data_IF_790685785521
#
_entry.id   IF_790685785521
#
_cell.length_a   1.000
_cell.length_b   1.000
_cell.length_c   1.000
_cell.angle_alpha   90.00
_cell.angle_beta   90.00
_cell.angle_gamma   90.00
#
_symmetry.space_group_name_H-M   'P 1'
#
loop_
_entity.id
_entity.type
_entity.pdbx_description
1 polymer ?
#
# COMPACT_ATOMS: atom_id res chain seq x y z
N UNK A 1 -3.44 -2.13 4.92
CA UNK A 1 -3.85 -3.18 5.65
C UNK A 1 -3.58 -2.33 7.27
N UNK A 2 -4.95 -1.95 7.43
CA UNK A 2 -5.32 -1.61 9.06
C UNK A 2 -4.85 -0.04 9.46
N UNK A 3 -4.96 0.47 8.37
CA UNK A 3 -4.11 2.61 8.35
C UNK A 3 -5.29 2.91 8.94
N UNK A 4 -5.77 3.25 9.98
CA UNK A 4 -7.00 4.00 10.67
C UNK A 4 -6.94 5.42 10.62
N UNK A 5 -5.74 6.27 9.77
CA UNK A 5 -5.79 7.40 10.31
C UNK A 5 -6.59 8.22 9.00
N UNK A 6 -7.70 8.88 9.55
CA UNK A 6 -8.20 9.54 7.46
C UNK A 6 -7.49 10.39 7.20
N UNK A 7 -6.43 11.13 7.46
CA UNK A 7 -5.91 12.09 6.48
C UNK A 7 -4.67 10.77 5.61
N UNK A 8 -4.53 9.88 6.19
CA UNK A 8 -3.47 9.07 5.49
C UNK A 8 -4.07 7.98 4.70
N UNK A 9 -5.47 7.64 5.25
CA UNK A 9 -5.82 6.92 3.66
C UNK A 9 -6.74 7.97 2.39
N UNK A 10 -6.54 9.12 2.67
CA UNK A 10 -6.92 10.45 2.23
C UNK A 10 -5.64 10.87 1.22
N UNK A 11 -4.81 10.76 1.85
CA UNK A 11 -3.82 11.30 0.80
C UNK A 11 -3.10 9.49 0.36
N UNK A 12 -3.47 8.30 0.67
CA UNK A 12 -3.20 7.01 -0.37
C UNK A 12 -4.14 7.26 -1.35
N UNK A 13 -5.35 7.77 -1.46
CA UNK A 13 -6.27 7.95 -2.51
C UNK A 13 -6.02 8.19 -3.24
N UNK A 14 -5.82 10.01 -3.19
CA UNK A 14 -5.13 10.55 -3.82
C UNK A 14 -3.97 10.44 -4.65
N UNK A 15 -2.52 10.00 -3.84
CA UNK A 15 -1.80 9.55 -4.78
C UNK A 15 -1.80 8.40 -5.74
N UNK A 16 -2.66 7.69 -4.99
CA UNK A 16 -3.37 6.51 -6.59
C UNK A 16 -3.42 6.50 -7.32
N UNK A 17 -4.69 7.70 -7.29
CA UNK A 17 -5.56 7.83 -8.60
C UNK A 17 -4.60 8.87 -9.47
N UNK A 18 -3.68 9.59 -8.88
CA UNK A 18 -2.27 10.21 -9.53
C UNK A 18 -1.71 9.85 -10.11
N UNK A 19 -1.34 8.33 -9.65
CA UNK A 19 0.16 7.81 -10.35
C UNK A 19 -0.19 6.64 -10.56
N UNK A 20 -1.30 6.40 -11.30
CA UNK A 20 -2.10 5.41 -12.27
C UNK A 20 -2.72 3.73 -11.14
N UNK A 21 -2.25 3.66 -9.79
CA UNK A 21 -3.32 2.82 -9.10
C UNK A 21 -4.51 1.94 -10.56
N UNK A 22 -4.87 0.90 -9.80
CA UNK A 22 -5.98 0.75 -10.45
C UNK A 22 -7.01 0.42 -9.56
N UNK A 23 -7.02 -0.02 -8.35
CA UNK A 23 -7.73 -0.20 -7.59
C UNK A 23 -7.53 0.17 -6.23
N UNK A 24 -7.91 0.17 -5.12
CA UNK A 24 -7.76 -0.06 -3.67
C UNK A 24 -8.58 -1.27 -2.80
N UNK A 25 -7.94 -1.61 -2.18
CA UNK A 25 -8.59 -3.01 -1.31
C UNK A 25 -8.07 -2.57 0.37
N UNK A 26 -9.16 -2.85 1.26
CA UNK A 26 -9.27 -1.69 2.30
C UNK A 26 -8.91 -3.11 3.28
N UNK A 27 -8.55 -3.54 4.36
CA UNK A 27 -8.36 -4.29 5.63
C UNK A 27 -9.80 -3.93 6.04
N UNK A 28 -10.81 -4.61 6.80
CA UNK A 28 -11.85 -3.72 7.27
C UNK A 28 -11.40 -3.41 8.85
N UNK A 29 -10.44 -3.28 9.54
CA UNK A 29 -10.00 -2.26 10.26
C UNK A 29 -9.37 -1.16 10.03
N UNK A 30 -9.60 -0.89 8.53
CA UNK A 30 -8.83 0.50 8.10
C UNK A 30 -9.92 1.73 8.30
N UNK A 31 -9.50 2.73 8.19
CA UNK A 31 -10.54 3.76 8.04
C UNK A 31 -11.73 4.05 6.85
N UNK A 32 -12.25 4.44 6.82
CA UNK A 32 -13.87 4.10 5.82
C UNK A 32 -13.10 5.38 5.26
N UNK A 33 -12.66 5.37 3.91
CA UNK A 33 -12.43 6.33 3.07
C UNK A 33 -13.92 7.38 2.50
N UNK A 34 -14.57 6.87 2.92
CA UNK A 34 -15.88 8.23 3.02
C UNK A 34 -16.27 9.11 4.37
N UNK A 35 -14.91 8.85 5.30
CA UNK A 35 -14.74 9.42 5.93
C UNK A 35 -14.67 11.13 5.79
N UNK A 36 -14.96 11.79 6.40
CA UNK A 36 -15.09 13.24 5.81
C UNK A 36 -13.89 13.78 5.37
N UNK A 37 -13.35 13.65 6.92
CA UNK A 37 -11.41 14.01 6.49
C UNK A 37 -10.98 13.64 5.79
N UNK A 38 -11.05 12.08 5.13
CA UNK A 38 -10.59 11.16 4.33
C UNK A 38 -11.37 11.91 2.47
N UNK A 39 -12.06 12.05 2.61
CA UNK A 39 -12.67 12.80 1.20
C UNK A 39 -12.13 14.02 0.96
N UNK A 40 -11.51 15.22 2.04
CA UNK A 40 -11.55 15.91 2.01
C UNK A 40 -10.38 15.94 1.53
N UNK A 41 -9.08 14.85 2.12
CA UNK A 41 -7.73 14.82 1.88
C UNK A 41 -7.50 14.20 0.72
N UNK A 42 -8.23 13.57 0.14
CA UNK A 42 -8.51 12.99 -1.19
C UNK A 42 -8.61 13.92 -2.16
N UNK A 43 -8.98 15.15 -1.71
CA UNK A 43 -9.55 16.44 -3.17
C UNK A 43 -10.77 15.41 -3.73
N UNK A 44 -11.59 14.09 -3.39
CA UNK A 44 -12.43 13.89 -4.32
C UNK A 44 -11.82 12.56 -4.81
N UNK A 45 -10.68 12.36 -4.77
CA UNK A 45 -10.03 10.99 -5.45
C UNK A 45 -10.69 10.01 -4.94
N UNK A 46 -11.18 9.55 -4.08
CA UNK A 46 -11.79 8.44 -3.16
C UNK A 46 -12.75 8.39 -4.17
N UNK A 47 -13.75 9.30 -4.96
CA UNK A 47 -14.53 9.07 -5.89
C UNK A 47 -14.49 8.48 -7.33
N UNK A 48 -13.29 8.33 -7.58
CA UNK A 48 -12.62 8.62 -9.63
C UNK A 48 -11.61 6.73 -8.89
N UNK A 49 -10.96 6.22 -7.78
CA UNK A 49 -10.77 4.65 -7.58
C UNK A 49 -11.47 3.85 -6.79
N UNK A 50 -11.94 2.51 -8.06
CA UNK A 50 -12.03 1.52 -7.41
C UNK A 50 -11.25 1.04 -6.11
N UNK A 51 -12.75 1.11 -5.20
CA UNK A 51 -11.89 0.42 -4.10
C UNK A 51 -13.00 -0.34 -3.23
N UNK A 52 -12.84 -1.40 -2.77
CA UNK A 52 -13.26 -2.47 -1.88
C UNK A 52 -12.87 -2.94 -0.26
N UNK A 53 -13.73 -3.14 0.37
CA UNK A 53 -13.54 -3.89 1.84
C UNK A 53 -13.18 -5.14 1.43
N UNK A 54 -11.96 -5.80 2.43
CA UNK A 54 -11.98 -7.10 2.06
C UNK A 54 -11.71 -7.89 3.77
N UNK A 55 -12.06 -8.85 3.71
CA UNK A 55 -11.89 -9.78 5.23
C UNK A 55 -10.40 -10.17 5.09
N UNK A 56 -9.90 -10.50 4.28
CA UNK A 56 -8.51 -11.08 3.97
C UNK A 56 -7.79 -10.65 2.51
N UNK A 57 -7.66 -9.45 2.71
CA UNK A 57 -6.56 -8.85 1.33
C UNK A 57 -6.02 -9.32 0.32
N UNK A 58 -4.73 -10.09 1.30
CA UNK A 58 -3.80 -10.67 0.81
C UNK A 58 -4.13 -12.26 0.10
N UNK A 59 -5.17 -12.78 0.90
CA UNK A 59 -5.44 -14.25 0.25
C UNK A 59 -6.81 -13.72 -1.30
N UNK A 60 -7.31 -12.77 -0.72
CA UNK A 60 -8.18 -12.86 -1.73
C UNK A 60 -7.48 -12.32 -3.21
N UNK A 61 -6.36 -11.09 -3.37
CA UNK A 61 -6.05 -10.96 -4.15
C UNK A 61 -4.85 -11.64 -4.59
N UNK A 62 -3.88 -12.67 -4.02
CA UNK A 62 -3.76 -13.76 -4.11
C UNK A 62 -4.32 -15.23 -5.08
N UNK A 63 -5.75 -15.11 -4.41
CA UNK A 63 -6.72 -16.37 -5.40
C UNK A 63 -7.00 -15.89 -6.87
N UNK A 64 -7.09 -14.07 -6.64
CA UNK A 64 -7.12 -13.45 -8.17
C UNK A 64 -5.98 -13.73 -8.93
N UNK A 65 -4.59 -14.12 -8.59
CA UNK A 65 -3.77 -14.10 -9.52
C UNK A 65 -2.67 -13.07 -9.34
N UNK A 66 -2.92 -11.78 -7.98
CA UNK A 66 -1.89 -10.83 -7.95
C UNK A 66 -0.59 -11.40 -6.98
N UNK A 67 0.51 -10.81 -7.45
CA UNK A 67 1.78 -11.24 -6.44
C UNK A 67 1.33 -10.07 -5.83
N UNK A 68 1.76 -10.27 -4.33
CA UNK A 68 1.49 -9.56 -3.52
C UNK A 68 3.20 -9.04 -2.29
N UNK A 69 3.44 -7.69 -2.37
CA UNK A 69 4.53 -7.87 -1.90
C UNK A 69 4.22 -6.50 -0.55
N UNK A 70 4.59 -6.63 0.66
CA UNK A 70 4.69 -6.16 1.40
C UNK A 70 5.42 -5.32 1.91
N UNK A 71 5.32 -3.84 2.50
CA UNK A 71 6.00 -2.58 2.78
C UNK A 71 6.52 -3.01 4.05
N UNK A 72 7.64 -3.15 4.61
CA UNK A 72 8.32 -3.54 5.70
C UNK A 72 9.89 -3.59 5.73
N UNK A 73 10.23 -3.75 6.70
CA UNK A 73 11.73 -3.67 6.75
C UNK A 73 11.95 -5.01 7.73
N UNK A 74 12.55 -5.62 7.01
CA UNK A 74 12.94 -7.18 7.33
C UNK A 74 14.76 -7.32 6.91
N UNK A 75 14.83 -8.68 7.14
CA UNK A 75 16.48 -8.83 6.91
C UNK A 75 15.94 -9.86 5.31
N UNK A 76 14.65 -9.99 4.89
CA UNK A 76 14.56 -10.77 3.73
C UNK A 76 13.77 -9.14 2.84
N UNK A 77 13.67 -8.47 3.35
CA UNK A 77 13.31 -7.53 2.34
C UNK A 77 14.41 -6.66 1.17
N UNK A 78 13.74 -6.78 -0.07
CA UNK A 78 14.34 -6.37 -1.32
C UNK A 78 13.94 -5.04 -1.70
N UNK A 79 14.75 -4.02 -2.27
CA UNK A 79 14.75 -2.88 -2.25
C UNK A 79 13.52 -2.37 -2.91
N UNK A 80 12.69 -1.47 -2.78
CA UNK A 80 11.70 -0.77 -4.10
C UNK A 80 11.90 -1.02 -5.45
N UNK A 81 12.97 -0.39 -5.99
CA UNK A 81 13.82 -0.64 -7.02
C UNK A 81 14.37 -2.04 -7.44
N UNK A 82 13.84 -3.08 -7.15
CA UNK A 82 14.81 -4.35 -7.74
C UNK A 82 13.55 -4.57 -8.76
N UNK A 83 14.01 -4.77 -10.01
CA UNK A 83 13.49 -5.11 -11.30
C UNK A 83 12.39 -6.11 -11.48
N UNK A 84 12.41 -7.29 -9.89
CA UNK A 84 11.38 -8.65 -10.26
C UNK A 84 9.97 -8.01 -9.72
N UNK A 85 9.93 -6.73 -9.34
CA UNK A 85 8.55 -6.42 -9.06
C UNK A 85 8.10 -5.73 -10.04
N UNK A 86 8.97 -4.90 -11.18
CA UNK A 86 7.93 -4.18 -12.31
C UNK A 86 7.76 -5.14 -13.49
N UNK A 87 8.25 -6.55 -13.11
CA UNK A 87 8.47 -7.40 -13.90
C UNK A 87 7.22 -8.20 -13.83
N UNK A 88 6.62 -7.98 -12.62
CA UNK A 88 5.09 -8.80 -11.94
C UNK A 88 3.72 -8.16 -13.14
N UNK A 89 3.16 -8.50 -13.93
CA UNK A 89 2.42 -8.30 -14.65
C UNK A 89 1.24 -7.89 -13.96
N UNK A 90 0.81 -8.33 -12.84
CA UNK A 90 -0.15 -7.59 -11.40
C UNK A 90 0.43 -8.44 -9.80
N UNK A 91 0.56 -6.75 -9.49
CA UNK A 91 1.23 -6.53 -8.52
C UNK A 91 0.52 -5.88 -7.61
N UNK A 92 0.39 -6.18 -6.19
CA UNK A 92 -0.22 -5.77 -4.97
C UNK A 92 0.68 -5.39 -4.10
N UNK A 93 0.36 -4.41 -4.13
CA UNK A 93 1.67 -3.73 -2.62
C UNK A 93 0.46 -3.66 -1.44
N UNK A 94 0.76 -4.21 -0.25
CA UNK A 94 0.41 -4.21 0.70
C UNK A 94 0.94 -2.61 1.79
N UNK A 95 0.18 -1.83 2.29
CA UNK A 95 0.80 -1.14 2.73
C UNK A 95 0.08 -1.25 4.75
N UNK A 96 0.84 -0.97 5.87
CA UNK A 96 0.66 -1.16 6.76
C UNK A 96 0.69 0.42 7.73
N UNK A 97 0.22 0.42 9.42
CA UNK A 97 0.05 1.62 9.89
C UNK A 97 1.36 1.85 10.34
N UNK A 98 1.38 3.26 10.85
CA UNK A 98 2.64 3.70 11.32
C UNK A 98 2.66 3.14 12.26
N UNK A 99 3.50 3.28 12.78
CA UNK A 99 4.30 2.66 14.57
C UNK A 99 4.57 1.01 14.18
N UNK A 100 3.52 0.32 14.41
CA UNK A 100 3.55 -1.04 14.31
C UNK A 100 3.66 -2.25 12.83
N UNK A 101 3.46 -1.20 12.10
CA UNK A 101 3.14 -1.69 10.30
C UNK A 101 2.43 -2.73 10.49
N UNK A 102 2.74 -3.59 9.02
CA UNK A 102 2.16 -4.73 9.36
C UNK A 102 2.30 -5.92 9.46
N UNK A 103 1.27 -6.63 10.19
CA UNK A 103 1.51 -7.94 11.33
C UNK A 103 2.93 -8.97 10.44
N UNK A 104 3.32 -9.50 11.50
CA UNK A 104 4.03 -10.84 11.37
C UNK A 104 3.19 -11.90 9.92
N UNK A 105 2.09 -12.26 10.42
CA UNK A 105 1.34 -12.96 9.97
C UNK A 105 1.34 -12.33 8.45
N UNK A 106 0.96 -10.95 8.04
CA UNK A 106 0.24 -10.99 6.77
C UNK A 106 1.64 -10.17 6.19
N UNK A 107 3.04 -10.60 6.59
CA UNK A 107 3.93 -10.23 5.51
C UNK A 107 4.84 -11.79 5.20
N UNK A 108 4.79 -12.57 6.25
CA UNK A 108 4.43 -14.39 5.95
C UNK A 108 3.48 -14.52 4.68
N UNK A 109 2.91 -13.59 4.58
CA UNK A 109 1.76 -14.21 3.71
C UNK A 109 1.58 -13.95 2.37
N UNK A 110 2.65 -12.95 2.24
CA UNK A 110 3.07 -11.85 0.82
C UNK A 110 3.80 -12.87 0.06
N UNK A 111 3.90 -12.29 -1.32
CA UNK A 111 5.13 -13.57 -1.92
C UNK A 111 6.37 -12.32 -2.00
N UNK A 112 6.35 -11.09 -1.81
CA UNK A 112 7.75 -10.35 -1.42
C UNK A 112 7.66 -9.67 -0.43
N UNK A 113 8.59 -9.40 0.15
CA UNK A 113 8.76 -8.37 1.82
C UNK A 113 9.69 -6.66 1.04
N UNK A 114 9.18 -5.40 0.64
CA UNK A 114 9.82 -4.50 0.06
C UNK A 114 10.31 -3.37 1.02
N UNK A 115 11.36 -2.94 0.97
CA UNK A 115 11.73 -1.64 1.87
C UNK A 115 12.20 -0.47 0.60
N UNK A 116 12.05 0.80 1.43
CA UNK A 116 12.58 1.95 0.11
C UNK A 116 13.77 2.41 1.58
N UNK A 117 15.22 2.28 0.72
CA UNK A 117 16.42 1.98 1.38
C UNK A 117 15.98 3.39 1.97
N UNK A 118 16.46 3.93 3.41
CA UNK A 118 16.83 5.15 3.88
C UNK A 118 18.12 5.49 4.17
N UNK A 119 18.17 6.80 4.74
CA UNK A 119 19.61 6.94 4.98
C UNK A 119 19.33 8.01 6.15
N UNK A 120 20.88 8.07 6.81
CA UNK A 120 20.49 8.57 7.91
C UNK A 120 20.11 7.69 9.49
N UNK A 121 20.22 6.89 9.50
CA UNK A 121 19.40 5.57 9.92
C UNK A 121 18.21 6.05 10.35
N UNK A 122 16.94 6.73 9.10
CA UNK A 122 15.53 6.89 9.44
C UNK A 122 15.18 5.42 8.96
N UNK A 123 14.25 4.90 9.91
CA UNK A 123 13.91 3.87 9.60
C UNK A 123 12.85 3.19 8.08
N UNK A 124 11.80 4.21 8.52
CA UNK A 124 10.70 4.68 7.61
C UNK A 124 10.52 6.09 7.29
N UNK A 125 9.41 6.06 6.50
CA UNK A 125 8.69 6.94 5.79
C UNK A 125 7.31 6.93 6.45
N UNK A 126 6.34 8.26 6.70
CA UNK A 126 5.29 8.74 6.58
C UNK A 126 4.40 6.95 5.51
N UNK A 127 3.27 6.66 5.94
CA UNK A 127 2.61 5.84 5.53
C UNK A 127 2.21 6.30 3.86
N UNK A 128 1.79 7.21 4.14
CA UNK A 128 1.21 7.99 2.84
C UNK A 128 2.12 8.40 2.19
N UNK A 129 3.62 9.04 2.21
CA UNK A 129 4.66 9.36 1.91
C UNK A 129 5.31 7.87 1.03
N UNK A 130 5.35 6.67 1.85
CA UNK A 130 6.23 5.77 1.58
C UNK A 130 5.04 5.12 0.14
N UNK A 131 3.78 5.30 0.16
CA UNK A 131 2.82 5.05 -0.71
C UNK A 131 2.92 5.61 -1.75
N UNK A 132 3.58 6.72 -2.18
CA UNK A 132 3.69 7.77 -2.88
C UNK A 132 5.22 7.18 -3.98
N UNK A 133 6.20 7.33 -3.27
CA UNK A 133 7.16 6.64 -3.56
C UNK A 133 6.74 5.30 -4.44
N UNK A 134 6.24 4.22 -3.10
CA UNK A 134 6.41 3.13 -4.01
C UNK A 134 5.09 3.46 -5.55
N UNK A 135 4.19 4.07 -5.73
CA UNK A 135 3.22 4.08 -6.64
C UNK A 135 4.24 4.60 -7.90
N UNK A 136 4.66 5.22 -7.89
CA UNK A 136 5.47 6.33 -8.40
C UNK A 136 6.91 5.05 -9.03
N UNK A 137 7.43 4.34 -8.27
CA UNK A 137 8.08 3.96 -8.89
C UNK A 137 8.10 2.16 -9.64
N UNK A 138 6.82 2.19 -9.15
CA UNK A 138 6.16 0.51 -9.64
C UNK A 138 5.16 1.06 -10.70
N UNK A 139 4.62 2.33 -11.18
CA UNK A 139 3.82 2.86 -11.83
C UNK A 139 4.00 2.16 -13.23
N UNK A 140 2.79 1.81 -13.97
CA UNK A 140 3.16 1.23 -15.48
C UNK A 140 3.42 2.43 -16.42
N UNK A 141 4.83 2.06 -17.40
CA UNK A 141 4.65 3.15 -18.37
C UNK A 141 3.83 3.28 -19.37
#
# INVERSE_FOLDING_TARGET
DGVTDATNIGAIFRSAAALGIDAVVLSRTACDPLNRRAVRVSMGSVFLMPWAWSADPVGELRALGFRTAAMALTDRSISLDDPVLKSEPRLALVMGTEGDGLADTVIASTDYTVRIPMYHNVDSLNVAAASAVAFWELRKK
#
